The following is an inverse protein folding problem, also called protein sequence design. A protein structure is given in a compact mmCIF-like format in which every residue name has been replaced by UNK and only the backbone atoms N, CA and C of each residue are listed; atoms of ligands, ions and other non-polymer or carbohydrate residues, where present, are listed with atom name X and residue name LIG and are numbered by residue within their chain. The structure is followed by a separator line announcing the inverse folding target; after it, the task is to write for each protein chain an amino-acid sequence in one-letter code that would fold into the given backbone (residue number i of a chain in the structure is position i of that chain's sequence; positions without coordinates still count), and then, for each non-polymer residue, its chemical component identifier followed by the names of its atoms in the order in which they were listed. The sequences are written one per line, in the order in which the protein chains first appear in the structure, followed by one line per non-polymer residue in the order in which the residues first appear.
data_IF_851851584042
#
_entry.id   IF_851851584042
#
_cell.length_a   1.000
_cell.length_b   1.000
_cell.length_c   1.000
_cell.angle_alpha   90.00
_cell.angle_beta   90.00
_cell.angle_gamma   90.00
#
_symmetry.space_group_name_H-M   'P 1'
#
loop_
_entity.id
_entity.type
_entity.pdbx_description
1 polymer ?
#
# COMPACT_ATOMS: atom_id res chain seq x y z
N UNK A 1 4.56 -20.53 -27.28
CA UNK A 1 4.27 -19.56 -26.79
C UNK A 1 3.55 -19.68 -25.72
N UNK A 2 3.99 -18.92 -24.46
CA UNK A 2 3.28 -18.93 -22.97
C UNK A 2 2.34 -18.12 -23.06
N UNK A 3 0.74 -19.25 -22.52
CA UNK A 3 -0.72 -18.70 -22.20
C UNK A 3 -0.77 -18.14 -20.82
N UNK A 4 -1.31 -17.28 -19.94
CA UNK A 4 -1.49 -17.03 -18.53
C UNK A 4 -2.83 -17.77 -18.65
N UNK A 5 -2.74 -18.58 -17.26
CA UNK A 5 -3.93 -19.15 -16.59
C UNK A 5 -5.22 -19.03 -16.62
N UNK A 6 -6.37 -19.54 -16.73
CA UNK A 6 -7.90 -19.21 -17.67
C UNK A 6 -8.22 -17.97 -16.05
N UNK A 7 -7.63 -18.27 -15.08
CA UNK A 7 -8.39 -17.00 -13.69
C UNK A 7 -7.79 -15.78 -14.21
N UNK A 8 -6.91 -15.72 -14.81
CA UNK A 8 -6.26 -14.53 -14.90
C UNK A 8 -7.07 -13.74 -15.85
N UNK A 9 -7.92 -13.85 -16.75
CA UNK A 9 -8.68 -13.93 -17.38
C UNK A 9 -9.95 -13.38 -16.88
N UNK A 10 -10.68 -13.80 -15.47
CA UNK A 10 -11.73 -13.45 -14.88
C UNK A 10 -11.52 -12.11 -13.69
N UNK A 11 -10.29 -12.16 -13.78
CA UNK A 11 -10.21 -11.30 -12.81
C UNK A 11 -10.34 -9.34 -13.33
N UNK A 12 -11.51 -8.93 -12.95
CA UNK A 12 -11.37 -7.55 -13.21
C UNK A 12 -10.80 -6.49 -13.07
N UNK A 13 -10.54 -5.85 -14.03
CA UNK A 13 -9.81 -4.18 -13.88
C UNK A 13 -10.34 -3.20 -12.55
N UNK A 14 -8.80 -2.82 -12.26
CA UNK A 14 -9.20 -2.06 -10.74
C UNK A 14 -9.23 -0.77 -11.24
N UNK A 15 -10.85 -0.17 -11.66
CA UNK A 15 -11.05 0.88 -12.38
C UNK A 15 -10.81 1.90 -11.43
N UNK A 16 -10.29 2.24 -10.09
CA UNK A 16 -10.27 2.95 -9.07
C UNK A 16 -8.60 3.70 -9.60
N UNK A 17 -7.93 2.79 -10.35
CA UNK A 17 -6.56 3.78 -10.85
C UNK A 17 -6.34 4.77 -11.47
N UNK A 18 -8.09 4.15 -12.87
CA UNK A 18 -8.20 5.08 -14.00
C UNK A 18 -8.80 6.15 -13.30
N UNK A 19 -9.78 6.28 -12.53
CA UNK A 19 -9.92 7.63 -12.14
C UNK A 19 -8.78 8.16 -11.40
N UNK A 20 -8.11 7.92 -10.42
CA UNK A 20 -7.56 8.58 -10.30
C UNK A 20 -6.38 9.27 -11.07
N UNK A 21 -5.89 8.62 -12.45
CA UNK A 21 -5.29 9.26 -13.12
C UNK A 21 -5.82 10.49 -13.93
N UNK A 22 -7.09 10.01 -14.22
CA UNK A 22 -7.99 11.21 -15.23
C UNK A 22 -8.39 12.35 -13.56
N UNK A 23 -8.33 12.43 -12.71
CA UNK A 23 -8.09 13.33 -11.79
C UNK A 23 -7.37 14.06 -11.52
N UNK A 24 -5.86 13.28 -11.81
CA UNK A 24 -4.78 13.69 -11.92
C UNK A 24 -4.09 15.01 -12.84
N UNK A 25 -4.78 14.42 -14.65
CA UNK A 25 -4.74 14.67 -15.84
C UNK A 25 -5.72 15.90 -16.11
N UNK A 26 -6.31 16.39 -15.10
CA UNK A 26 -7.54 17.50 -14.67
C UNK A 26 -7.00 18.40 -13.75
N UNK A 27 -6.46 17.75 -12.81
CA UNK A 27 -5.64 18.99 -12.22
C UNK A 27 -3.95 19.37 -12.88
N UNK A 28 -3.50 18.74 -13.39
CA UNK A 28 -2.39 19.13 -14.41
C UNK A 28 -3.09 20.19 -15.16
N UNK A 29 -4.23 20.31 -15.86
CA UNK A 29 -4.75 20.80 -17.10
C UNK A 29 -5.34 22.78 -16.10
N UNK A 30 -4.60 22.43 -15.20
CA UNK A 30 -5.32 24.06 -13.82
C UNK A 30 -6.55 23.49 -13.86
N UNK A 31 -7.57 22.29 -13.72
CA UNK A 31 -8.35 22.58 -12.68
C UNK A 31 -8.31 22.49 -11.33
N UNK A 32 -9.42 22.70 -10.69
CA UNK A 32 -9.54 22.71 -9.45
C UNK A 32 -10.71 21.78 -8.82
N UNK A 33 -9.87 20.60 -8.63
CA UNK A 33 -10.05 18.69 -8.78
C UNK A 33 -10.15 18.76 -6.90
N UNK A 34 -11.25 18.37 -6.52
CA UNK A 34 -11.53 17.55 -4.95
C UNK A 34 -11.72 16.14 -5.08
N UNK A 35 -10.62 15.18 -4.66
CA UNK A 35 -10.19 13.68 -4.65
C UNK A 35 -11.63 13.23 -3.28
N UNK A 36 -12.05 12.52 -3.85
CA UNK A 36 -13.18 12.35 -2.60
C UNK A 36 -13.03 10.65 -2.72
N UNK A 37 -12.05 9.91 -3.70
CA UNK A 37 -11.52 8.80 -4.15
C UNK A 37 -10.59 8.12 -3.21
N UNK A 38 -10.02 8.39 -2.19
CA UNK A 38 -8.43 8.01 -1.64
C UNK A 38 -9.14 7.34 -1.11
N UNK A 39 -8.80 6.39 -0.33
CA UNK A 39 -9.26 5.20 0.43
C UNK A 39 -8.07 4.90 1.90
N UNK A 40 -6.72 5.65 1.68
CA UNK A 40 -5.97 6.24 3.07
C UNK A 40 -6.40 6.80 3.52
N UNK A 41 -5.75 7.50 5.15
CA UNK A 41 -5.61 8.69 5.81
C UNK A 41 -5.13 9.57 5.07
N UNK A 42 -5.18 10.85 5.64
CA UNK A 42 -4.37 12.02 5.06
C UNK A 42 -3.54 12.64 6.17
N UNK A 43 -2.94 11.23 7.16
CA UNK A 43 -1.79 11.29 7.82
C UNK A 43 -0.99 10.39 7.47
N UNK A 44 0.58 10.32 8.04
CA UNK A 44 1.18 9.46 7.93
C UNK A 44 1.18 8.75 9.58
N UNK A 45 2.06 7.81 9.69
CA UNK A 45 2.34 6.80 10.74
C UNK A 45 2.81 7.85 12.07
N UNK A 46 2.22 7.34 12.94
CA UNK A 46 2.26 7.65 14.34
C UNK A 46 4.03 8.23 14.43
N UNK A 47 4.66 9.44 15.44
CA UNK A 47 6.13 9.12 15.12
C UNK A 47 6.90 7.97 16.00
N UNK A 48 6.08 7.31 16.65
CA UNK A 48 6.61 6.24 17.69
C UNK A 48 6.82 4.65 16.70
N UNK A 49 6.05 4.55 15.46
CA UNK A 49 5.96 3.84 14.10
C UNK A 49 7.47 3.97 13.81
N UNK A 50 7.41 5.21 12.77
CA UNK A 50 8.98 5.73 12.50
C UNK A 50 10.24 5.51 12.99
N UNK A 51 9.96 5.94 14.47
CA UNK A 51 11.62 5.82 15.21
C UNK A 51 11.64 4.07 15.08
N UNK A 52 10.73 3.13 15.50
CA UNK A 52 10.63 1.86 16.16
C UNK A 52 11.34 1.49 14.55
N UNK A 53 10.36 1.82 13.22
CA UNK A 53 11.36 1.65 12.26
C UNK A 53 12.86 2.00 11.75
N UNK A 54 13.13 2.86 12.03
CA UNK A 54 14.60 3.56 11.92
C UNK A 54 15.45 2.31 13.03
N UNK A 55 15.15 2.36 14.11
CA UNK A 55 15.90 1.25 15.09
C UNK A 55 16.00 -0.15 14.46
N UNK A 56 14.91 -0.66 14.10
CA UNK A 56 14.73 -1.91 13.43
C UNK A 56 16.31 -2.35 12.20
N UNK A 57 16.08 -0.97 11.26
CA UNK A 57 16.71 -1.01 9.83
C UNK A 57 18.52 -1.03 10.45
N UNK A 58 18.39 -0.11 11.76
CA UNK A 58 20.04 0.19 11.91
C UNK A 58 20.56 -1.10 12.51
N UNK A 59 19.72 -1.83 13.63
CA UNK A 59 19.80 -3.46 14.16
C UNK A 59 19.52 -4.56 13.16
N UNK A 60 19.66 -3.98 11.99
CA UNK A 60 20.14 -4.93 10.84
C UNK A 60 18.70 -6.15 10.74
N UNK A 61 17.37 -5.60 11.34
CA UNK A 61 16.86 -6.44 11.23
C UNK A 61 15.37 -6.60 10.56
N UNK A 62 15.92 -7.11 9.13
CA UNK A 62 15.37 -7.03 7.46
C UNK A 62 15.51 -8.12 6.94
N UNK A 63 15.51 -9.52 7.88
CA UNK A 63 15.94 -10.28 7.25
C UNK A 63 14.85 -11.24 7.35
N UNK A 64 14.88 -12.41 6.82
CA UNK A 64 13.29 -13.47 6.93
C UNK A 64 12.72 -13.29 8.29
N UNK A 65 11.36 -13.73 8.37
CA UNK A 65 10.76 -13.82 9.42
C UNK A 65 10.02 -15.39 9.45
N UNK A 66 9.61 -15.81 10.48
CA UNK A 66 8.76 -17.06 10.39
C UNK A 66 7.45 -16.84 9.34
N UNK A 67 6.47 -17.82 8.45
CA UNK A 67 6.19 -17.82 7.36
C UNK A 67 4.17 -16.69 8.30
N UNK A 68 3.98 -17.22 9.77
CA UNK A 68 2.89 -16.77 10.62
C UNK A 68 4.00 -15.07 10.93
N UNK A 69 4.80 -14.55 10.56
CA UNK A 69 5.47 -13.14 10.87
C UNK A 69 5.45 -13.41 12.29
N UNK A 70 6.65 -12.08 12.70
CA UNK A 70 7.24 -12.39 14.60
C UNK A 70 6.05 -12.81 15.48
N UNK A 71 6.51 -13.56 16.53
CA UNK A 71 6.05 -13.91 17.51
C UNK A 71 5.99 -12.74 18.49
N UNK A 72 6.10 -11.82 18.41
CA UNK A 72 5.77 -10.66 19.46
C UNK A 72 4.97 -9.89 18.55
N UNK A 73 4.59 -9.41 17.74
CA UNK A 73 3.60 -9.49 16.91
C UNK A 73 2.63 -10.13 17.12
N UNK A 74 2.44 -10.80 16.91
CA UNK A 74 1.19 -11.78 16.77
C UNK A 74 0.90 -12.01 18.48
N UNK A 75 1.46 -12.03 18.88
CA UNK A 75 0.82 -11.54 20.60
C UNK A 75 0.30 -10.77 20.78
N UNK A 76 0.67 -9.28 20.74
CA UNK A 76 -0.06 -8.37 20.72
C UNK A 76 -0.77 -7.87 19.77
N UNK A 77 -1.33 -8.45 18.53
CA UNK A 77 -2.67 -8.73 18.21
C UNK A 77 -3.77 -9.25 18.59
N UNK A 78 -3.34 -10.70 19.36
CA UNK A 78 -4.12 -11.51 19.76
C UNK A 78 -5.12 -10.91 21.28
#
# INVERSE_FOLDING_TARGET
MLKPANRVAESVTFHAIEFAKKAQLLRESGRDIVSLSIGEPDFTAPPLVCETLVKATQSGLSGYSATLGLEPLRMCIA
#
